data_IF_045306051555
#
_entry.id   IF_045306051555
#
_cell.length_a   1.000
_cell.length_b   1.000
_cell.length_c   1.000
_cell.angle_alpha   90.00
_cell.angle_beta   90.00
_cell.angle_gamma   90.00
#
_symmetry.space_group_name_H-M   'P 1'
#
loop_
_entity.id
_entity.type
_entity.pdbx_description
1 polymer ?
#
# COMPACT_ATOMS: atom_id res chain seq x y z
N UNK A 1 -3.29 5.07 -18.01
CA UNK A 1 -4.75 3.82 -17.57
C UNK A 1 -3.70 3.14 -16.69
N UNK A 2 -4.17 2.94 -15.43
CA UNK A 2 -3.24 1.58 -14.40
C UNK A 2 -3.67 0.25 -14.73
N UNK A 3 -2.66 -0.54 -15.11
CA UNK A 3 -2.66 -1.75 -15.76
C UNK A 3 -3.24 -2.89 -13.69
N UNK A 4 -4.00 -3.44 -14.17
CA UNK A 4 -4.44 -4.71 -13.27
C UNK A 4 -3.27 -5.82 -13.53
N UNK A 5 -2.24 -5.62 -12.40
CA UNK A 5 -1.63 -7.37 -12.38
C UNK A 5 -2.29 -8.33 -10.96
N UNK A 6 -3.17 -9.20 -11.92
CA UNK A 6 -3.67 -10.13 -10.88
C UNK A 6 -2.54 -10.71 -10.35
N UNK A 7 -1.22 -10.76 -11.46
CA UNK A 7 -0.08 -12.18 -10.57
C UNK A 7 0.72 -11.24 -9.26
N UNK A 8 0.66 -10.09 -9.02
CA UNK A 8 1.09 -8.96 -8.07
C UNK A 8 0.18 -9.47 -7.18
N UNK A 9 -1.01 -8.97 -7.38
CA UNK A 9 -2.33 -9.61 -6.42
C UNK A 9 -2.09 -10.72 -5.74
N UNK A 10 -2.28 -11.80 -6.43
CA UNK A 10 -2.38 -12.78 -5.70
C UNK A 10 -0.86 -13.38 -5.11
N UNK A 11 0.25 -12.64 -5.66
CA UNK A 11 1.59 -12.60 -4.70
C UNK A 11 1.21 -12.34 -3.24
N UNK A 12 0.82 -11.06 -3.33
CA UNK A 12 0.45 -10.22 -2.01
C UNK A 12 -0.73 -11.14 -1.19
N UNK A 13 -1.57 -11.51 -1.87
CA UNK A 13 -2.61 -12.62 -0.37
C UNK A 13 -2.00 -14.23 -0.09
N UNK A 14 -0.95 -14.41 -1.32
CA UNK A 14 -0.55 -15.63 -0.45
C UNK A 14 0.47 -15.85 0.30
N UNK A 15 0.88 -14.67 0.72
CA UNK A 15 1.86 -14.66 2.03
C UNK A 15 1.19 -15.01 2.92
N UNK A 16 1.92 -14.91 4.43
CA UNK A 16 1.15 -15.74 5.69
C UNK A 16 0.34 -13.87 6.28
N UNK A 17 0.76 -13.06 5.46
CA UNK A 17 -0.01 -11.68 5.91
C UNK A 17 -1.02 -11.43 5.17
N UNK A 18 -1.05 -11.75 4.09
CA UNK A 18 -2.48 -12.08 2.91
C UNK A 18 -3.73 -12.05 3.44
N UNK A 19 -3.13 -13.33 4.16
CA UNK A 19 -4.83 -13.54 5.00
C UNK A 19 -5.43 -12.65 5.36
N UNK A 20 -4.65 -11.81 6.82
CA UNK A 20 -5.34 -10.87 7.32
C UNK A 20 -5.43 -9.41 6.74
N UNK A 21 -4.74 -8.81 5.60
CA UNK A 21 -4.59 -8.16 4.35
C UNK A 21 -6.21 -8.41 3.64
N UNK A 22 -6.56 -9.59 3.47
CA UNK A 22 -7.84 -9.26 3.29
C UNK A 22 -8.97 -8.70 2.78
N UNK A 23 -8.99 -8.71 4.68
CA UNK A 23 -10.03 -7.98 5.17
C UNK A 23 -9.76 -6.94 5.30
N UNK A 24 -8.98 -6.10 5.39
CA UNK A 24 -8.86 -4.57 4.99
C UNK A 24 -10.13 -3.83 4.34
N UNK A 25 -11.21 -3.32 5.16
CA UNK A 25 -12.28 -2.50 5.04
C UNK A 25 -11.68 -0.42 4.83
N UNK A 26 -10.19 -0.55 5.07
CA UNK A 26 -10.30 0.73 4.72
C UNK A 26 -10.29 1.97 5.80
N UNK A 27 -10.59 1.77 6.66
CA UNK A 27 -10.56 2.54 8.07
C UNK A 27 -9.85 3.34 8.34
N UNK A 28 -8.68 3.66 8.03
CA UNK A 28 -7.49 4.23 7.73
C UNK A 28 -7.07 4.55 9.74
N UNK A 29 -7.44 3.54 10.50
CA UNK A 29 -6.91 3.61 11.61
C UNK A 29 -5.14 3.57 11.84
N UNK A 30 -4.51 2.30 10.65
CA UNK A 30 -2.82 3.19 10.40
C UNK A 30 -2.53 3.89 9.85
N UNK A 31 -3.48 4.98 9.08
CA UNK A 31 -2.99 6.41 8.44
C UNK A 31 -2.83 6.74 9.86
N UNK A 32 -3.69 7.02 10.51
CA UNK A 32 -4.05 7.80 11.92
C UNK A 32 -3.00 7.37 12.70
N UNK A 33 -2.57 6.87 12.99
CA UNK A 33 -1.34 6.17 14.04
C UNK A 33 -0.11 6.17 13.14
N UNK A 34 0.21 6.60 12.17
CA UNK A 34 1.68 6.36 11.04
C UNK A 34 2.14 7.79 11.70
N UNK A 35 3.46 7.61 12.23
CA UNK A 35 3.73 8.91 12.16
C UNK A 35 4.70 9.53 10.86
N UNK A 36 5.51 8.67 9.84
CA UNK A 36 5.40 8.96 8.91
C UNK A 36 4.81 9.37 8.07
N UNK A 37 3.25 9.24 7.72
CA UNK A 37 2.09 9.86 7.68
C UNK A 37 1.92 11.29 7.70
N UNK A 38 2.01 11.87 9.31
CA UNK A 38 2.22 12.95 10.03
C UNK A 38 3.10 14.01 9.14
N UNK A 39 4.44 13.24 9.25
CA UNK A 39 5.91 13.86 9.01
C UNK A 39 5.83 14.52 7.56
N UNK A 40 5.40 13.60 6.64
CA UNK A 40 5.09 13.67 5.35
C UNK A 40 3.82 14.11 4.49
N UNK A 41 2.60 14.62 5.37
CA UNK A 41 1.48 15.26 5.40
C UNK A 41 0.92 14.77 4.39
N UNK A 42 0.74 13.13 4.72
CA UNK A 42 -0.21 12.19 3.83
C UNK A 42 0.78 11.91 2.84
N UNK A 43 1.63 12.45 2.21
CA UNK A 43 2.02 11.82 0.83
C UNK A 43 2.97 10.52 1.33
N UNK A 44 3.31 9.84 2.47
CA UNK A 44 3.25 8.70 2.48
C UNK A 44 2.23 8.22 3.51
N UNK A 45 1.26 7.13 3.02
CA UNK A 45 -0.45 6.46 3.18
C UNK A 45 0.11 4.91 3.23
N UNK A 46 -0.40 4.61 4.41
CA UNK A 46 -0.23 3.36 4.67
C UNK A 46 -1.42 2.26 3.60
N UNK A 47 -2.97 2.60 4.87
CA UNK A 47 -3.70 3.02 3.92
C UNK A 47 -3.80 2.35 2.43
N UNK A 48 -3.43 3.50 1.68
CA UNK A 48 -3.80 3.58 0.11
C UNK A 48 -2.61 2.27 -0.16
N UNK A 49 -1.26 2.58 0.14
CA UNK A 49 -0.38 1.20 -0.08
C UNK A 49 -1.26 -0.12 -0.11
N UNK A 50 -1.81 -0.99 1.08
CA UNK A 50 -2.85 -1.67 1.14
C UNK A 50 -3.81 -1.78 0.16
N UNK A 51 -4.50 -0.90 0.08
CA UNK A 51 -5.80 -0.60 -1.45
C UNK A 51 -5.03 -1.07 -2.72
N UNK A 52 -3.86 0.24 -3.02
CA UNK A 52 -3.17 -0.46 -4.21
C UNK A 52 -2.82 -1.75 -4.41
N UNK A 53 -2.27 -2.53 -3.69
CA UNK A 53 -1.58 -3.87 -3.13
C UNK A 53 -3.03 -4.99 -3.56
N UNK A 54 -3.87 -4.86 -2.88
CA UNK A 54 -5.11 -5.74 -2.74
C UNK A 54 -5.57 -4.98 -4.18
N UNK A 55 -5.60 -4.04 -5.32
CA UNK A 55 -6.11 -4.27 -6.18
C UNK A 55 -5.44 -4.53 -7.27
N UNK A 56 -3.94 -4.76 -6.84
CA UNK A 56 -3.06 -5.04 -8.29
C UNK A 56 -2.53 -4.17 -8.76
N UNK A 57 -2.65 -3.12 -8.20
CA UNK A 57 -2.04 -2.18 -9.02
C UNK A 57 -0.76 -1.72 -8.67
N UNK A 58 0.36 -2.61 -9.40
CA UNK A 58 1.51 -2.34 -9.15
C UNK A 58 2.37 -0.73 -9.81
N UNK A 59 1.70 -0.48 -10.26
CA UNK A 59 2.56 0.66 -11.00
C UNK A 59 2.01 1.85 -10.19
N UNK A 60 1.22 2.08 -9.52
CA UNK A 60 0.78 3.28 -7.95
C UNK A 60 1.98 2.66 -6.83
N UNK A 61 2.25 1.20 -6.95
CA UNK A 61 3.40 1.35 -5.95
C UNK A 61 4.93 1.33 -6.18
N UNK A 62 5.28 0.79 -7.23
CA UNK A 62 6.17 0.71 -7.50
C UNK A 62 6.73 1.72 -8.50
N UNK A 63 5.65 2.71 -9.63
CA UNK A 63 5.98 3.06 -10.47
C UNK A 63 7.41 4.68 -10.44
N UNK A 64 7.88 4.91 -10.91
CA UNK A 64 9.19 6.19 -10.86
C UNK A 64 8.70 7.46 -10.45
N UNK A 65 7.67 7.86 -10.94
CA UNK A 65 6.88 8.92 -9.48
C UNK A 65 6.18 8.74 -8.16
N UNK A 66 6.23 7.22 -8.05
CA UNK A 66 5.82 6.65 -6.93
C UNK A 66 7.13 6.17 -5.87
N UNK A 67 8.22 6.48 -6.32
CA UNK A 67 9.33 5.68 -5.95
C UNK A 67 9.07 5.80 -4.26
N UNK A 68 8.73 7.05 -3.42
CA UNK A 68 8.63 7.46 -2.10
C UNK A 68 7.41 6.35 -1.19
N UNK A 69 6.55 5.65 -1.82
CA UNK A 69 5.73 4.58 -1.44
C UNK A 69 6.04 3.49 -0.48
N UNK A 70 7.25 3.44 -0.71
CA UNK A 70 7.93 1.85 -0.07
C UNK A 70 9.02 1.98 0.17
N UNK A 71 9.91 3.32 0.22
CA UNK A 71 10.99 3.64 0.82
C UNK A 71 10.96 4.77 1.90
N UNK A 72 9.28 5.19 1.84
CA UNK A 72 9.20 6.43 2.91
C UNK A 72 9.02 5.98 4.59
N UNK A 73 9.01 4.74 4.55
CA UNK A 73 8.74 3.94 6.07
C UNK A 73 10.49 3.21 6.51
N UNK A 74 10.91 4.85 6.73
CA UNK A 74 12.73 4.45 7.19
C UNK A 74 12.86 5.28 8.25
N UNK A 75 11.65 5.87 8.69
CA UNK A 75 12.45 6.95 10.07
C UNK A 75 12.10 6.13 11.34
#
# INVERSE_FOLDING_TARGET
MATIDFKFRNQILGNDIGSTLAYCYQCATCSGACPVAQVTEGRYNPRRLILDALLGLKEKIFGEENVFNIWGCTV
#
